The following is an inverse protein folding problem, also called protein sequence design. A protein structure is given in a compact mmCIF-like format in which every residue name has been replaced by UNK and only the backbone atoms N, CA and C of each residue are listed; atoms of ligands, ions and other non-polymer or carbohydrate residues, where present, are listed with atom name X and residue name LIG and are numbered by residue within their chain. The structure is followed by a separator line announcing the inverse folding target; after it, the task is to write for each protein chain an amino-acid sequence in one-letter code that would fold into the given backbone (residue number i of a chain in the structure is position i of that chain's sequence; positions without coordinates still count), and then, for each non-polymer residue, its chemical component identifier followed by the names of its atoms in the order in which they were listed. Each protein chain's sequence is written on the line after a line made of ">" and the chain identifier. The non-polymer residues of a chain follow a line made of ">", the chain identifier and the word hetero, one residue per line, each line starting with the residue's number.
data_IF_063120265263
#
_entry.id   IF_063120265263
#
_cell.length_a   1.000
_cell.length_b   1.000
_cell.length_c   1.000
_cell.angle_alpha   90.00
_cell.angle_beta   90.00
_cell.angle_gamma   90.00
#
_symmetry.space_group_name_H-M   'P 1'
#
loop_
_entity.id
_entity.type
_entity.pdbx_description
1 polymer ?
#
# COMPACT_ATOMS: atom_id res chain seq x y z
N UNK A 1 12.78 6.91 23.37
CA UNK A 1 12.79 7.46 21.99
C UNK A 1 12.44 8.99 22.27
N UNK A 2 13.69 9.83 21.14
CA UNK A 2 13.42 11.10 20.93
C UNK A 2 12.52 11.36 19.40
N UNK A 3 11.70 12.13 19.61
CA UNK A 3 10.92 12.61 18.53
C UNK A 3 11.83 13.85 18.08
N UNK A 4 11.64 13.94 16.72
CA UNK A 4 12.66 15.20 16.05
C UNK A 4 11.75 15.71 14.91
N UNK A 5 10.87 16.95 14.64
CA UNK A 5 10.39 17.30 13.85
C UNK A 5 11.03 17.76 12.30
N UNK A 6 10.90 17.75 11.36
CA UNK A 6 11.58 18.93 10.33
C UNK A 6 10.85 18.74 9.00
N UNK A 7 10.57 20.42 8.65
CA UNK A 7 10.21 20.46 7.70
C UNK A 7 10.22 22.09 7.40
N UNK A 8 10.02 22.59 6.32
CA UNK A 8 9.87 23.95 5.83
C UNK A 8 9.31 25.49 6.50
N UNK A 9 8.45 24.93 7.68
CA UNK A 9 7.25 25.89 8.34
C UNK A 9 8.39 26.18 9.28
N UNK A 10 8.36 27.75 9.53
CA UNK A 10 9.57 28.33 10.62
C UNK A 10 8.91 28.10 11.90
N UNK A 11 8.50 26.87 12.25
CA UNK A 11 7.90 26.70 13.71
C UNK A 11 8.24 27.43 14.87
N UNK A 12 7.96 28.19 15.80
CA UNK A 12 8.86 28.19 17.26
C UNK A 12 8.52 26.74 18.21
N UNK A 13 9.51 26.88 18.92
CA UNK A 13 9.11 25.53 20.11
C UNK A 13 8.13 25.39 20.23
N UNK A 14 6.94 26.31 21.04
CA UNK A 14 5.58 26.66 21.27
C UNK A 14 4.88 25.98 20.87
N UNK A 15 4.60 25.87 19.20
CA UNK A 15 4.05 25.58 18.45
C UNK A 15 4.01 24.48 17.54
N UNK A 16 5.22 23.57 18.38
CA UNK A 16 5.60 22.73 17.63
C UNK A 16 5.38 21.48 18.81
N UNK A 17 5.44 22.10 20.36
CA UNK A 17 4.76 21.38 21.38
C UNK A 17 3.32 21.54 21.03
N UNK A 18 2.56 22.31 21.00
CA UNK A 18 1.57 22.43 20.96
C UNK A 18 0.38 21.39 19.82
N UNK A 19 1.56 21.20 18.42
CA UNK A 19 1.21 20.43 17.82
C UNK A 19 1.56 18.86 18.39
N UNK A 20 2.52 18.86 18.82
CA UNK A 20 2.67 17.50 19.25
C UNK A 20 1.66 16.85 20.29
N UNK A 21 1.52 18.01 21.14
CA UNK A 21 -0.02 17.49 21.71
C UNK A 21 -1.27 17.39 21.42
N UNK A 22 -1.65 18.36 20.44
CA UNK A 22 -2.99 17.71 19.70
C UNK A 22 -3.10 16.83 18.78
N UNK A 23 -1.54 16.33 18.33
CA UNK A 23 -1.84 15.25 17.89
C UNK A 23 -1.82 13.67 18.31
N UNK A 24 -1.24 14.14 20.08
CA UNK A 24 -1.46 12.81 20.86
C UNK A 24 -2.85 13.06 21.84
N UNK A 25 -3.38 14.13 21.59
CA UNK A 25 -4.71 14.29 22.85
C UNK A 25 -5.62 13.29 22.91
N UNK A 26 -6.12 12.60 21.79
CA UNK A 26 -6.67 11.41 21.69
C UNK A 26 -6.06 9.81 22.34
N UNK A 27 -4.71 9.83 22.30
CA UNK A 27 -4.02 8.50 22.63
C UNK A 27 -3.32 8.94 24.41
N UNK A 28 -3.49 10.07 24.25
CA UNK A 28 -3.09 10.66 26.26
C UNK A 28 -4.35 10.37 27.14
N UNK A 29 -5.86 10.29 26.36
CA UNK A 29 -6.81 10.45 27.40
C UNK A 29 -7.10 9.24 27.41
N UNK A 30 -6.61 8.15 26.72
CA UNK A 30 -6.65 6.20 26.56
C UNK A 30 -5.69 5.84 27.21
N UNK A 31 -4.45 6.53 27.67
CA UNK A 31 -3.24 6.01 27.93
C UNK A 31 -3.50 5.78 29.58
N UNK A 32 -2.85 4.39 29.77
CA UNK A 32 -2.44 3.93 30.72
C UNK A 32 -1.73 5.26 31.97
N UNK A 33 -1.08 4.62 33.20
CA UNK A 33 -0.18 5.68 33.37
C UNK A 33 1.48 5.56 33.28
N UNK A 34 2.19 4.72 31.85
CA UNK A 34 3.30 4.14 31.86
C UNK A 34 2.99 4.74 30.95
N UNK A 35 2.11 5.15 29.86
CA UNK A 35 1.68 5.30 28.79
C UNK A 35 1.99 7.15 28.63
N UNK A 36 0.95 7.56 29.43
CA UNK A 36 1.35 9.07 30.28
C UNK A 36 2.84 8.99 30.26
N UNK A 37 3.36 8.65 31.12
CA UNK A 37 4.95 9.09 31.56
C UNK A 37 5.64 9.21 30.36
N UNK A 38 5.56 8.49 29.51
CA UNK A 38 6.54 8.30 27.98
C UNK A 38 5.80 9.56 27.07
N UNK A 39 4.42 9.88 27.15
CA UNK A 39 3.83 11.13 26.64
C UNK A 39 4.59 12.16 27.24
N UNK A 40 4.98 12.27 27.88
CA UNK A 40 5.31 13.59 29.14
C UNK A 40 7.08 13.47 28.53
N UNK A 41 7.39 12.23 28.70
CA UNK A 41 8.83 12.32 28.30
C UNK A 41 9.06 12.78 26.94
N UNK A 42 8.24 13.00 25.80
CA UNK A 42 8.69 13.00 24.71
C UNK A 42 8.28 14.04 24.34
N UNK A 43 7.13 14.93 25.04
CA UNK A 43 6.80 16.34 25.25
C UNK A 43 8.23 16.95 25.56
N UNK A 44 8.76 16.57 26.76
CA UNK A 44 10.30 17.27 26.97
C UNK A 44 11.47 17.11 26.26
N UNK A 45 11.46 16.22 25.51
CA UNK A 45 12.45 15.87 24.60
C UNK A 45 12.19 16.30 22.85
N UNK A 46 11.44 16.45 22.77
CA UNK A 46 11.10 16.87 21.02
C UNK A 46 11.32 18.35 20.62
N UNK A 47 11.78 18.11 19.63
CA UNK A 47 12.26 19.55 18.92
C UNK A 47 12.31 19.05 17.19
N UNK A 48 12.10 20.74 17.36
CA UNK A 48 11.96 20.94 15.44
C UNK A 48 12.77 21.53 14.76
N UNK A 49 12.99 21.46 13.28
CA UNK A 49 14.20 21.69 12.85
C UNK A 49 13.45 22.37 11.26
N UNK A 50 13.67 23.69 11.20
CA UNK A 50 13.14 24.10 10.15
C UNK A 50 14.78 24.14 8.85
N UNK A 51 14.47 23.13 8.22
CA UNK A 51 14.92 22.83 7.16
C UNK A 51 14.50 22.57 6.08
N UNK A 52 15.05 22.35 4.52
CA UNK A 52 15.02 21.76 3.40
C UNK A 52 15.15 21.05 3.47
N UNK A 53 14.51 19.83 3.34
CA UNK A 53 15.22 18.74 3.08
C UNK A 53 15.63 18.16 1.86
N UNK A 54 15.37 18.63 0.66
CA UNK A 54 15.74 19.04 -0.74
C UNK A 54 17.13 19.50 -0.69
N UNK A 55 17.53 20.66 0.18
CA UNK A 55 18.56 20.77 0.05
C UNK A 55 20.00 20.28 0.59
N UNK A 56 21.02 20.43 -0.32
CA UNK A 56 22.65 19.47 0.28
C UNK A 56 22.84 19.72 0.99
N UNK A 57 23.28 18.66 2.11
CA UNK A 57 23.30 18.42 3.34
C UNK A 57 22.92 19.04 4.42
N UNK A 58 21.44 19.61 4.26
CA UNK A 58 21.19 19.74 5.44
C UNK A 58 20.26 18.88 5.95
N UNK A 59 19.48 17.98 5.24
CA UNK A 59 19.21 16.83 6.34
C UNK A 59 20.21 15.63 6.51
N UNK A 60 21.19 15.89 6.22
CA UNK A 60 21.86 15.09 6.53
C UNK A 60 23.11 15.47 8.00
N UNK A 61 23.30 16.78 8.22
CA UNK A 61 23.47 17.11 9.08
C UNK A 61 22.65 17.07 10.33
N UNK A 62 20.98 17.18 10.03
CA UNK A 62 20.25 17.09 10.90
C UNK A 62 20.14 15.38 11.46
N UNK A 63 20.55 15.04 10.53
CA UNK A 63 20.37 12.94 10.56
C UNK A 63 21.61 13.08 11.67
N UNK A 64 23.02 13.49 11.34
CA UNK A 64 24.37 13.35 11.83
C UNK A 64 24.39 13.97 13.30
N UNK A 65 23.40 14.55 13.87
CA UNK A 65 22.87 14.80 15.07
C UNK A 65 22.58 14.18 16.37
N UNK A 66 21.55 13.49 15.39
CA UNK A 66 20.82 12.08 16.22
C UNK A 66 21.48 10.98 16.90
N UNK A 67 21.05 10.49 17.81
CA UNK A 67 21.56 9.22 18.10
C UNK A 67 20.81 8.03 17.76
N UNK A 68 21.97 7.27 17.46
CA UNK A 68 21.92 5.97 16.80
C UNK A 68 20.77 4.91 17.45
N UNK A 69 20.27 4.19 16.85
CA UNK A 69 19.39 4.03 15.27
C UNK A 69 18.74 5.17 15.10
N UNK A 70 18.52 5.95 13.87
CA UNK A 70 17.46 6.76 13.39
C UNK A 70 16.48 6.20 12.86
N UNK A 71 14.90 6.43 12.90
CA UNK A 71 14.22 5.93 11.80
C UNK A 71 13.70 7.18 11.39
N UNK A 72 14.04 7.46 9.99
CA UNK A 72 13.35 8.27 9.04
C UNK A 72 11.87 8.58 8.72
N UNK A 73 10.90 8.84 8.78
CA UNK A 73 9.83 9.02 8.34
C UNK A 73 9.59 10.39 6.98
N UNK A 74 9.19 9.71 6.04
CA UNK A 74 8.90 11.13 5.57
C UNK A 74 7.62 11.27 5.21
N UNK A 75 6.95 12.30 6.10
CA UNK A 75 5.63 12.68 6.02
C UNK A 75 5.33 13.36 4.67
N UNK A 76 5.94 13.47 3.87
CA UNK A 76 5.98 14.58 2.59
C UNK A 76 5.27 14.33 1.49
N UNK A 77 4.98 15.35 0.55
CA UNK A 77 4.43 14.83 -0.98
C UNK A 77 5.51 13.68 -1.49
N UNK A 78 4.78 12.76 -2.10
CA UNK A 78 5.98 11.84 -2.53
C UNK A 78 7.22 11.98 -3.27
N UNK A 79 7.05 13.06 -4.06
CA UNK A 79 8.04 13.43 -5.35
C UNK A 79 9.17 13.96 -3.90
N UNK A 80 9.30 15.29 -3.24
CA UNK A 80 9.80 15.55 -2.40
C UNK A 80 10.54 14.99 -1.24
N UNK A 81 9.85 13.53 -0.92
CA UNK A 81 10.39 12.39 0.33
C UNK A 81 11.70 11.73 -1.52
N UNK A 82 11.40 11.75 -2.71
CA UNK A 82 12.38 10.86 -3.36
C UNK A 82 13.23 11.41 -3.79
N UNK A 83 13.09 12.83 -3.75
CA UNK A 83 14.11 14.31 -3.91
C UNK A 83 15.14 14.68 -2.66
N UNK A 84 14.23 14.55 -0.99
CA UNK A 84 15.18 14.40 0.20
C UNK A 84 16.21 13.05 -0.08
N UNK A 85 15.85 12.20 -0.55
CA UNK A 85 17.01 10.64 -0.53
C UNK A 85 17.50 10.88 -1.63
N UNK A 86 17.37 11.58 -2.72
CA UNK A 86 18.24 11.68 -3.67
C UNK A 86 19.43 12.43 -3.06
N UNK A 87 19.54 13.24 -2.22
CA UNK A 87 20.64 14.25 -1.96
C UNK A 87 21.23 13.66 -0.92
N UNK A 88 20.99 12.56 -0.21
CA UNK A 88 22.05 11.68 0.73
C UNK A 88 22.50 10.95 0.46
N UNK A 89 23.92 10.67 0.66
CA UNK A 89 24.53 9.42 0.36
C UNK A 89 24.54 8.66 1.78
N UNK A 90 25.37 7.07 1.26
CA UNK A 90 25.21 6.33 2.46
C UNK A 90 26.04 6.51 4.00
N UNK A 91 27.17 7.25 3.63
CA UNK A 91 28.10 7.95 4.78
C UNK A 91 27.55 9.01 5.76
N UNK A 92 26.61 9.51 5.33
CA UNK A 92 26.01 10.62 5.93
C UNK A 92 24.99 10.13 6.94
N UNK A 93 24.62 9.08 6.68
CA UNK A 93 23.13 8.64 8.09
C UNK A 93 24.17 7.83 9.11
N UNK A 94 23.57 7.61 9.93
CA UNK A 94 23.81 7.02 11.16
C UNK A 94 23.68 5.88 10.71
N UNK A 95 24.49 5.08 11.88
CA UNK A 95 24.29 3.45 11.63
C UNK A 95 23.19 3.27 12.02
N UNK A 96 22.78 2.30 11.30
CA UNK A 96 20.87 1.42 12.12
C UNK A 96 20.03 2.10 11.32
N UNK A 97 20.42 3.13 9.94
CA UNK A 97 19.12 4.20 9.99
C UNK A 97 17.89 3.42 9.26
N UNK A 98 16.91 3.24 9.17
CA UNK A 98 15.62 3.54 8.73
C UNK A 98 14.66 4.25 8.08
N UNK A 99 14.33 3.94 6.89
CA UNK A 99 13.75 4.81 5.67
C UNK A 99 12.24 4.68 5.84
N UNK A 100 11.45 4.96 6.24
CA UNK A 100 9.77 4.90 6.67
C UNK A 100 9.38 6.04 5.20
N UNK A 101 8.64 4.99 3.90
CA UNK A 101 8.02 6.00 3.14
C UNK A 101 6.76 5.79 2.48
N UNK A 102 5.83 6.54 2.41
CA UNK A 102 4.52 6.55 1.84
C UNK A 102 4.33 6.22 0.32
N UNK A 103 3.13 5.51 0.06
CA UNK A 103 3.09 5.38 -1.37
C UNK A 103 2.54 7.07 -2.08
N UNK A 104 2.65 7.08 -3.71
CA UNK A 104 3.25 6.21 -4.32
C UNK A 104 4.71 5.67 -4.33
N UNK A 105 5.17 4.37 -4.93
CA UNK A 105 6.54 4.56 -4.83
C UNK A 105 7.14 4.43 -6.31
N UNK A 106 6.45 5.41 -6.95
CA UNK A 106 6.82 5.68 -8.68
C UNK A 106 5.63 5.79 -9.17
N UNK A 107 5.66 6.48 -10.40
CA UNK A 107 4.88 6.39 -11.22
C UNK A 107 4.72 5.67 -12.46
N UNK A 108 5.93 4.80 -12.60
CA UNK A 108 6.20 3.82 -13.81
C UNK A 108 6.88 2.63 -13.24
N UNK A 109 7.14 1.67 -13.60
CA UNK A 109 7.88 0.62 -13.39
C UNK A 109 9.06 0.89 -13.49
N UNK A 110 10.15 2.02 -14.23
CA UNK A 110 11.22 2.83 -14.31
C UNK A 110 11.10 3.55 -12.98
N UNK A 111 10.11 4.50 -12.63
CA UNK A 111 10.94 5.63 -11.90
C UNK A 111 10.71 4.47 -10.47
N UNK A 112 9.95 3.66 -10.37
CA UNK A 112 9.35 2.27 -9.29
C UNK A 112 11.29 1.98 -9.14
N UNK A 113 11.77 1.63 -10.10
CA UNK A 113 12.97 0.71 -10.08
C UNK A 113 14.29 2.14 -9.64
N UNK A 114 13.93 3.00 -10.73
CA UNK A 114 15.07 4.32 -10.17
C UNK A 114 15.16 4.65 -8.55
N UNK A 115 13.89 5.20 -8.07
CA UNK A 115 13.56 4.96 -6.45
C UNK A 115 14.23 3.85 -5.87
N UNK A 116 14.09 2.05 -5.91
CA UNK A 116 14.31 1.22 -5.63
C UNK A 116 16.36 1.28 -5.60
N UNK A 117 16.89 1.41 -6.55
CA UNK A 117 18.32 1.84 -6.52
C UNK A 117 18.58 2.86 -5.34
N UNK A 118 18.17 4.21 -5.88
CA UNK A 118 18.53 5.44 -4.91
C UNK A 118 18.21 4.92 -3.70
N UNK A 119 17.28 4.47 -2.74
CA UNK A 119 17.13 3.99 -1.69
C UNK A 119 17.99 2.54 -1.57
N UNK A 120 18.20 1.85 -1.95
CA UNK A 120 19.29 0.68 -1.99
C UNK A 120 21.02 1.13 -2.18
N UNK A 121 20.92 2.17 -2.36
CA UNK A 121 22.18 3.42 -2.24
C UNK A 121 22.42 3.81 -0.63
N UNK A 122 21.19 3.69 -0.33
CA UNK A 122 21.52 4.50 1.07
C UNK A 122 21.23 3.74 2.22
N UNK A 123 20.47 2.54 2.14
CA UNK A 123 20.63 1.51 3.54
C UNK A 123 20.19 0.15 2.93
N UNK A 124 20.56 -0.46 3.67
CA UNK A 124 20.07 -2.24 2.89
C UNK A 124 18.83 -2.13 2.85
N UNK A 125 18.11 -3.45 2.09
CA UNK A 125 16.82 -3.40 1.74
C UNK A 125 15.86 -3.51 3.34
N UNK A 126 16.28 -4.38 4.49
CA UNK A 126 15.81 -4.58 5.39
C UNK A 126 15.16 -3.09 6.69
N UNK A 127 15.86 -2.48 5.62
CA UNK A 127 16.36 -0.83 6.89
C UNK A 127 15.31 0.08 5.71
N UNK A 128 14.40 -0.72 4.70
CA UNK A 128 13.53 0.46 3.86
C UNK A 128 12.48 0.01 3.91
N UNK A 129 11.34 0.75 4.68
CA UNK A 129 9.67 0.18 5.26
C UNK A 129 8.77 1.02 4.10
N UNK A 130 8.45 0.30 2.85
CA UNK A 130 7.37 0.71 2.15
C UNK A 130 6.02 0.77 2.76
N UNK A 131 5.41 1.66 2.72
CA UNK A 131 3.85 1.77 4.14
C UNK A 131 2.67 1.56 3.11
N UNK A 132 2.04 0.32 3.43
CA UNK A 132 0.53 0.22 2.86
C UNK A 132 -0.30 -0.19 4.02
N UNK A 133 -0.83 0.85 4.26
CA UNK A 133 -1.91 0.94 5.26
C UNK A 133 -3.13 -0.56 5.32
N UNK A 134 -3.03 -1.19 3.62
CA UNK A 134 -3.84 -1.87 4.25
C UNK A 134 -3.25 -3.11 4.96
N UNK A 135 -2.16 -3.42 4.92
CA UNK A 135 -1.08 -4.49 5.58
C UNK A 135 -1.33 -4.40 6.70
N UNK A 136 -1.76 -3.36 7.41
CA UNK A 136 -2.32 -2.84 9.17
C UNK A 136 -3.21 -3.78 9.51
N UNK A 137 -4.38 -3.77 8.54
CA UNK A 137 -5.54 -4.08 8.94
C UNK A 137 -5.86 -5.25 9.54
N UNK A 138 -6.64 -5.61 10.83
CA UNK A 138 -6.15 -6.70 11.97
C UNK A 138 -7.11 -7.86 10.59
N UNK A 139 -7.84 -7.53 9.78
CA UNK A 139 -8.66 -8.26 8.53
C UNK A 139 -7.81 -8.70 8.01
N UNK A 140 -6.85 -8.26 7.38
CA UNK A 140 -5.83 -8.81 6.36
C UNK A 140 -4.89 -9.38 6.99
N UNK A 141 -4.35 -9.33 8.09
CA UNK A 141 -3.59 -10.17 8.97
C UNK A 141 -3.98 -11.36 9.34
N UNK A 142 -5.46 -11.28 9.66
CA UNK A 142 -6.33 -13.01 9.87
C UNK A 142 -6.36 -13.93 8.68
N UNK A 143 -5.96 -12.94 7.23
CA UNK A 143 -5.63 -14.35 6.27
C UNK A 143 -4.60 -14.73 6.50
N UNK A 144 -3.68 -14.39 6.93
CA UNK A 144 -2.53 -15.89 7.66
C UNK A 144 -2.52 -16.70 8.36
N UNK A 145 -3.62 -16.13 9.65
CA UNK A 145 -4.48 -17.07 11.15
C UNK A 145 -5.51 -18.07 10.57
N UNK A 146 -6.10 -17.82 9.35
CA UNK A 146 -7.24 -18.28 8.86
C UNK A 146 -6.18 -19.30 7.72
N UNK A 147 -5.39 -18.93 7.33
CA UNK A 147 -4.21 -20.06 6.19
C UNK A 147 -3.43 -21.08 7.13
N UNK A 148 -2.75 -20.44 8.29
CA UNK A 148 -1.97 -21.07 8.82
C UNK A 148 -1.84 -22.09 9.77
N UNK A 149 -2.97 -21.45 10.76
CA UNK A 149 -3.23 -21.51 12.07
C UNK A 149 -4.24 -23.02 11.98
N UNK A 150 -4.95 -23.32 11.06
CA UNK A 150 -6.58 -24.23 10.48
C UNK A 150 -5.58 -25.23 10.08
N UNK A 151 -5.11 -26.52 10.35
CA UNK A 151 -4.55 -27.77 9.40
C UNK A 151 -5.95 -27.94 8.58
N UNK A 152 -7.13 -27.67 8.62
CA UNK A 152 -7.97 -28.34 8.06
C UNK A 152 -8.51 -27.28 6.57
N UNK A 153 -7.92 -26.30 6.26
CA UNK A 153 -8.09 -25.23 5.55
C UNK A 153 -7.05 -25.86 4.68
N UNK A 154 -5.92 -25.81 5.50
CA UNK A 154 -4.81 -26.43 4.40
C UNK A 154 -5.27 -27.21 2.63
N UNK A 155 -5.88 -28.18 3.01
CA UNK A 155 -5.77 -29.48 2.18
C UNK A 155 -7.09 -28.99 1.05
N UNK A 156 -7.98 -27.62 1.32
CA UNK A 156 -8.60 -27.85 0.86
C UNK A 156 -8.32 -26.07 -0.18
N UNK A 157 -7.25 -25.33 0.16
CA UNK A 157 -6.56 -24.64 -0.20
C UNK A 157 -6.09 -23.82 -1.40
N UNK A 158 -6.56 -24.68 -2.66
CA UNK A 158 -5.66 -24.70 -3.85
C UNK A 158 -6.79 -25.33 -4.72
N UNK A 159 -6.65 -25.09 -6.48
CA UNK A 159 -7.41 -25.09 -7.38
C UNK A 159 -8.40 -26.16 -7.54
N UNK A 160 -7.72 -27.44 -6.91
CA UNK A 160 -9.41 -28.74 -7.07
C UNK A 160 -10.45 -28.26 -5.88
N UNK A 161 -10.39 -27.24 -5.14
CA UNK A 161 -11.52 -27.13 -4.27
C UNK A 161 -11.92 -25.40 -4.49
N UNK A 162 -10.75 -24.55 -4.95
CA UNK A 162 -11.74 -23.56 -4.75
C UNK A 162 -11.75 -23.41 -6.71
N UNK A 163 -13.09 -22.76 -6.55
CA UNK A 163 -12.93 -22.39 -8.03
C UNK A 163 -12.34 -21.11 -8.64
N UNK A 164 -12.67 -19.96 -7.65
CA UNK A 164 -12.49 -18.58 -7.52
C UNK A 164 -12.11 -17.75 -6.62
N UNK A 165 -11.54 -17.23 -6.52
CA UNK A 165 -11.16 -15.68 -5.59
C UNK A 165 -11.25 -14.71 -5.98
N UNK A 166 -12.35 -13.85 -5.45
CA UNK A 166 -12.75 -12.29 -5.80
C UNK A 166 -11.94 -11.55 -4.77
N UNK A 167 -11.14 -10.50 -5.02
CA UNK A 167 -11.13 -9.40 -3.97
C UNK A 167 -12.32 -8.28 -4.47
N UNK A 168 -12.88 -7.79 -3.21
CA UNK A 168 -13.52 -6.51 -3.91
C UNK A 168 -13.06 -5.63 -3.06
N UNK A 169 -12.97 -4.62 -3.28
CA UNK A 169 -12.75 -3.09 -2.80
C UNK A 169 -13.82 -2.12 -3.54
N UNK A 170 -15.19 -1.85 -2.61
CA UNK A 170 -15.97 -0.98 -2.76
C UNK A 170 -15.97 0.33 -1.96
N UNK A 171 -15.74 1.45 -2.37
CA UNK A 171 -15.41 2.95 -1.83
C UNK A 171 -16.26 3.27 -2.40
N UNK A 172 -17.46 4.06 -0.72
CA UNK A 172 -18.85 4.76 -1.00
C UNK A 172 -18.42 6.28 -1.01
N UNK A 173 -17.21 6.76 -1.08
CA UNK A 173 -16.92 8.27 -0.92
C UNK A 173 -16.96 8.51 -2.64
N UNK A 174 -17.19 9.58 -2.59
CA UNK A 174 -17.15 10.09 -4.10
C UNK A 174 -15.78 10.93 -4.10
N UNK A 175 -14.91 11.29 -4.96
CA UNK A 175 -13.54 11.95 -4.77
C UNK A 175 -13.57 13.35 -4.55
N UNK A 176 -13.48 12.62 -2.85
CA UNK A 176 -13.40 14.15 -2.23
C UNK A 176 -12.29 15.06 -2.31
N UNK A 177 -12.55 15.81 -3.15
CA UNK A 177 -10.54 16.77 -3.57
C UNK A 177 -10.06 15.74 -4.33
N UNK A 178 -10.00 14.73 -4.13
CA UNK A 178 -8.74 14.12 -4.82
C UNK A 178 -8.95 13.77 -6.26
N UNK A 179 -9.84 14.03 -6.90
CA UNK A 179 -10.27 13.73 -8.47
C UNK A 179 -9.38 13.93 -9.07
N UNK A 180 -8.21 15.15 -9.11
CA UNK A 180 -7.19 15.70 -10.16
C UNK A 180 -5.93 14.60 -9.67
N UNK A 181 -5.62 14.13 -8.69
CA UNK A 181 -4.71 12.99 -8.37
C UNK A 181 -5.31 11.76 -9.24
N UNK A 182 -6.75 11.20 -9.04
CA UNK A 182 -6.95 10.04 -9.17
C UNK A 182 -7.74 10.02 -10.65
N UNK A 183 -7.68 11.02 -11.56
CA UNK A 183 -7.79 11.14 -13.05
C UNK A 183 -6.57 10.96 -13.79
N UNK A 184 -5.26 11.17 -13.24
CA UNK A 184 -3.71 11.17 -13.97
C UNK A 184 -3.52 9.22 -13.16
N UNK A 185 -3.81 9.02 -11.95
CA UNK A 185 -3.33 7.57 -11.49
C UNK A 185 -4.43 6.59 -11.98
N UNK A 186 -5.44 6.75 -11.73
CA UNK A 186 -6.61 5.77 -11.86
C UNK A 186 -6.78 4.59 -10.78
N UNK A 187 -7.97 3.86 -10.54
CA UNK A 187 -7.85 2.64 -9.77
C UNK A 187 -6.95 1.82 -9.78
N UNK A 188 -6.38 1.42 -11.25
CA UNK A 188 -5.41 0.34 -10.91
C UNK A 188 -3.99 0.44 -10.56
N UNK A 189 -3.90 1.74 -10.31
CA UNK A 189 -2.46 2.30 -9.63
C UNK A 189 -2.71 2.43 -8.30
N UNK A 190 -3.90 3.44 -7.56
CA UNK A 190 -4.12 3.74 -6.33
C UNK A 190 -4.84 2.66 -5.82
N UNK A 191 -5.26 1.30 -6.19
CA UNK A 191 -6.02 0.23 -5.80
C UNK A 191 -5.64 -1.20 -5.67
N UNK A 192 -5.33 -1.53 -7.06
CA UNK A 192 -4.98 -2.35 -7.73
C UNK A 192 -3.44 -2.90 -6.97
N UNK A 193 -2.21 -1.79 -7.85
CA UNK A 193 -1.39 -2.45 -7.99
C UNK A 193 -0.15 -2.54 -6.65
N UNK A 194 -1.00 -1.59 -5.64
CA UNK A 194 -0.28 -1.86 -3.87
C UNK A 194 -1.33 -2.90 -3.32
N UNK A 195 -2.37 -2.38 -2.92
CA UNK A 195 -3.57 -2.72 -2.23
C UNK A 195 -3.69 -4.28 -2.24
N UNK A 196 -4.59 -4.34 -3.42
CA UNK A 196 -5.36 -5.43 -3.75
C UNK A 196 -4.23 -6.94 -4.59
N UNK A 197 -3.34 -6.08 -4.84
CA UNK A 197 -2.54 -7.24 -5.25
C UNK A 197 -1.59 -7.71 -3.93
N UNK A 198 -1.14 -7.34 -2.65
CA UNK A 198 -1.08 -7.68 -2.02
C UNK A 198 -1.62 -8.58 -1.30
N UNK A 199 -2.65 -8.26 -1.14
CA UNK A 199 -3.75 -9.20 -0.18
C UNK A 199 -3.65 -10.19 -0.80
N UNK A 200 -4.21 -10.42 -2.58
CA UNK A 200 -3.89 -11.31 -3.45
C UNK A 200 -2.61 -12.55 -2.99
N UNK A 201 -1.55 -11.54 -2.83
CA UNK A 201 -0.08 -12.72 -2.55
C UNK A 201 -0.15 -13.28 -1.38
N UNK A 202 -1.12 -12.41 0.06
CA UNK A 202 -1.21 -12.99 0.88
C UNK A 202 -2.29 -14.38 0.90
N UNK A 203 -3.10 -14.15 -0.33
CA UNK A 203 -4.01 -15.16 -0.50
C UNK A 203 -3.45 -16.77 -0.81
N UNK A 204 -2.41 -16.05 -2.11
CA UNK A 204 -1.90 -17.25 -2.42
C UNK A 204 -0.92 -17.95 -2.27
N UNK A 205 0.21 -17.08 -1.37
CA UNK A 205 1.63 -17.46 -1.15
C UNK A 205 1.53 -18.67 -0.36
N UNK A 206 2.99 -19.48 -0.47
CA UNK A 206 2.92 -20.63 0.20
C UNK A 206 2.87 -20.36 1.56
N UNK A 207 3.06 -21.69 2.47
CA UNK A 207 3.10 -21.86 3.89
C UNK A 207 4.72 -21.26 4.10
N UNK A 208 4.95 -20.26 4.78
CA UNK A 208 6.46 -19.36 5.26
C UNK A 208 6.78 -20.50 5.83
N UNK A 209 8.10 -20.99 5.94
CA UNK A 209 8.51 -21.84 7.06
C UNK A 209 8.67 -21.69 8.28
N UNK A 210 8.84 -22.51 9.53
CA UNK A 210 8.53 -21.88 10.92
C UNK A 210 9.27 -20.77 10.71
N UNK A 211 8.50 -19.67 11.86
CA UNK A 211 9.10 -18.20 12.36
C UNK A 211 10.09 -18.35 13.04
N UNK A 212 11.28 -18.45 12.88
CA UNK A 212 13.24 -18.11 13.60
C UNK A 212 12.93 -16.60 13.92
N UNK A 213 12.98 -16.41 15.65
CA UNK A 213 12.55 -15.28 16.01
C UNK A 213 14.13 -14.20 15.23
N UNK A 214 13.82 -13.55 14.51
CA UNK A 214 14.69 -12.35 13.51
C UNK A 214 14.53 -11.93 12.41
N UNK A 215 13.48 -12.82 11.94
CA UNK A 215 13.27 -12.46 10.48
C UNK A 215 11.72 -11.29 10.84
N UNK A 216 11.10 -10.52 11.05
CA UNK A 216 10.00 -10.18 11.08
C UNK A 216 9.60 -9.61 9.62
N UNK A 217 10.46 -9.42 8.92
CA UNK A 217 9.68 -9.15 7.63
C UNK A 217 9.44 -10.61 7.19
N UNK A 218 8.29 -10.41 6.69
CA UNK A 218 7.43 -11.61 5.31
C UNK A 218 8.55 -10.82 4.47
N UNK A 219 9.37 -11.37 3.79
CA UNK A 219 10.44 -11.28 2.84
C UNK A 219 9.23 -11.25 1.16
N UNK A 220 8.99 -9.99 0.97
CA UNK A 220 8.48 -9.14 -0.12
C UNK A 220 8.98 -9.97 -1.49
N UNK A 221 10.33 -10.72 -1.44
CA UNK A 221 11.05 -11.48 -2.17
C UNK A 221 10.48 -12.95 -2.36
N UNK A 222 9.64 -13.42 -1.40
CA UNK A 222 8.77 -14.92 -1.55
C UNK A 222 7.31 -14.43 -2.54
N UNK A 223 6.74 -13.15 -2.30
CA UNK A 223 5.74 -12.77 -3.07
C UNK A 223 5.93 -12.21 -4.41
N UNK A 224 7.02 -11.87 -4.80
CA UNK A 224 7.66 -11.42 -6.05
C UNK A 224 8.65 -12.17 -6.55
N UNK A 225 8.75 -13.31 -6.05
CA UNK A 225 10.08 -14.14 -7.08
C UNK A 225 9.52 -14.03 -8.67
N UNK A 226 10.71 -14.18 -9.94
CA UNK A 226 10.48 -14.09 -10.96
C UNK A 226 9.66 -15.38 -11.78
N UNK A 227 8.34 -15.05 -11.20
CA UNK A 227 7.20 -15.16 -12.34
C UNK A 227 7.63 -14.96 -13.88
N UNK A 228 8.14 -15.20 -14.78
CA UNK A 228 7.93 -14.93 -16.25
C UNK A 228 6.84 -14.63 -16.71
N UNK A 229 6.96 -13.25 -16.68
CA UNK A 229 6.17 -12.14 -17.84
C UNK A 229 5.74 -13.63 -19.15
N UNK A 230 4.30 -13.82 -19.28
CA UNK A 230 3.19 -14.02 -19.75
C UNK A 230 2.44 -13.22 -20.74
N UNK A 231 2.73 -12.67 -21.92
CA UNK A 231 1.83 -12.08 -22.44
C UNK A 231 0.31 -11.39 -22.17
N UNK A 232 0.20 -9.80 -21.89
CA UNK A 232 -1.07 -9.71 -22.36
C UNK A 232 -1.89 -10.60 -23.33
N UNK A 233 -3.35 -11.34 -23.02
CA UNK A 233 -3.63 -11.63 -23.90
C UNK A 233 -4.60 -10.77 -24.76
N UNK A 234 -4.44 -11.00 -25.93
CA UNK A 234 -5.50 -9.75 -27.10
C UNK A 234 -6.82 -8.98 -26.65
N UNK A 235 -6.83 -7.77 -26.92
CA UNK A 235 -8.25 -7.41 -27.21
C UNK A 235 -8.90 -7.82 -27.67
N UNK A 236 -10.38 -8.83 -27.28
CA UNK A 236 -12.11 -8.73 -28.27
C UNK A 236 -12.23 -7.52 -28.23
N UNK A 237 -12.63 -7.43 -29.40
CA UNK A 237 -13.72 -5.95 -29.48
C UNK A 237 -15.21 -6.40 -29.30
N UNK A 238 -15.99 -5.36 -28.49
CA UNK A 238 -17.25 -5.34 -28.23
C UNK A 238 -17.45 -4.67 -29.73
N UNK A 239 -18.95 -5.09 -30.13
CA UNK A 239 -19.37 -4.69 -31.37
C UNK A 239 -20.33 -3.35 -31.20
N UNK A 240 -20.98 -2.74 -32.04
CA UNK A 240 -20.57 -1.88 -32.93
C UNK A 240 -20.52 -0.65 -32.62
N UNK A 241 -19.85 0.56 -32.96
CA UNK A 241 -19.25 1.41 -32.62
C UNK A 241 -20.98 2.70 -32.57
N UNK A 242 -21.19 3.49 -31.38
CA UNK A 242 -22.10 4.59 -31.74
C UNK A 242 -21.66 5.70 -31.67
N UNK A 243 -21.37 6.37 -32.84
CA UNK A 243 -20.89 7.97 -33.33
C UNK A 243 -20.90 8.67 -32.20
N UNK A 244 -19.35 9.94 -32.26
CA UNK A 244 -19.26 10.30 -31.06
C UNK A 244 -20.33 11.78 -31.46
N UNK A 245 -21.06 12.23 -30.82
CA UNK A 245 -21.71 13.76 -30.35
C UNK A 245 -20.66 14.49 -29.75
N UNK A 246 -20.51 15.84 -30.11
CA UNK A 246 -20.20 16.67 -29.50
C UNK A 246 -20.23 17.03 -28.29
N UNK A 247 -18.66 17.42 -27.28
CA UNK A 247 -19.02 18.23 -25.85
C UNK A 247 -19.90 18.91 -25.50
N UNK A 248 -20.68 18.61 -24.41
CA UNK A 248 -21.06 19.49 -23.66
C UNK A 248 -20.69 18.47 -21.88
N UNK A 249 -19.71 20.11 -21.59
CA UNK A 249 -19.49 19.54 -19.92
C UNK A 249 -20.40 19.40 -18.47
N UNK A 250 -20.43 18.43 -17.85
CA UNK A 250 -21.26 18.82 -16.70
C UNK A 250 -22.43 17.07 -17.07
N UNK A 251 -21.86 15.81 -17.20
CA UNK A 251 -22.51 15.16 -16.20
C UNK A 251 -21.50 13.81 -15.55
N UNK A 252 -21.57 13.75 -14.42
CA UNK A 252 -21.00 12.75 -13.73
C UNK A 252 -20.65 11.40 -13.65
N UNK A 253 -19.68 10.95 -14.44
CA UNK A 253 -18.90 9.37 -15.46
C UNK A 253 -18.90 8.60 -14.22
N UNK A 254 -19.59 8.16 -14.30
CA UNK A 254 -19.63 6.34 -13.60
C UNK A 254 -18.62 6.06 -13.95
N UNK A 255 -17.40 5.73 -13.04
CA UNK A 255 -16.29 4.42 -13.77
C UNK A 255 -16.18 3.43 -13.89
N UNK A 256 -15.53 2.79 -15.00
CA UNK A 256 -15.77 1.32 -15.21
C UNK A 256 -15.26 0.56 -14.42
N UNK A 257 -15.78 -0.62 -14.32
CA UNK A 257 -15.25 -1.60 -13.62
C UNK A 257 -14.00 -2.40 -14.41
N UNK A 258 -12.17 -1.97 -13.78
CA UNK A 258 -11.80 -2.43 -14.30
C UNK A 258 -10.97 -4.26 -13.82
N UNK A 259 -10.71 -5.13 -14.42
CA UNK A 259 -10.64 -6.49 -14.15
C UNK A 259 -9.80 -6.55 -14.55
N UNK A 260 -8.90 -7.38 -13.18
CA UNK A 260 -7.33 -7.81 -13.84
C UNK A 260 -7.20 -9.53 -13.17
N UNK A 261 -6.98 -10.72 -14.13
CA UNK A 261 -6.83 -12.06 -13.69
C UNK A 261 -5.16 -12.26 -13.96
N UNK A 262 -5.04 -12.90 -12.66
CA UNK A 262 -3.76 -13.60 -12.66
C UNK A 262 -3.55 -14.80 -12.37
N UNK A 263 -2.56 -15.88 -13.01
CA UNK A 263 -2.31 -16.75 -12.90
C UNK A 263 -0.61 -17.17 -11.93
N UNK A 264 -0.51 -17.59 -10.94
CA UNK A 264 0.34 -17.94 -10.40
C UNK A 264 1.03 -19.22 -10.19
N UNK A 265 2.61 -19.44 -10.34
CA UNK A 265 2.98 -20.78 -10.32
C UNK A 265 3.35 -20.97 -9.01
N UNK A 266 2.50 -21.58 -8.05
CA UNK A 266 2.92 -22.05 -6.91
C UNK A 266 3.12 -23.97 -7.09
N UNK A 267 3.37 -24.17 -6.20
CA UNK A 267 3.28 -25.63 -6.32
C UNK A 267 1.46 -26.28 -5.65
N UNK A 268 0.81 -25.70 -5.77
CA UNK A 268 -0.35 -25.48 -5.00
C UNK A 268 -0.96 -24.20 -5.81
N UNK A 269 -1.44 -24.05 -7.26
CA UNK A 269 -1.82 -22.66 -7.64
C UNK A 269 -3.10 -22.28 -7.31
N UNK A 270 -2.98 -21.54 -6.99
CA UNK A 270 -4.66 -21.28 -6.39
C UNK A 270 -5.48 -20.75 -7.82
N UNK A 271 -6.94 -21.23 -7.84
CA UNK A 271 -7.63 -21.17 -9.06
C UNK A 271 -7.52 -19.51 -9.60
N UNK A 272 -8.63 -19.30 -10.60
CA UNK A 272 -7.99 -17.82 -11.17
C UNK A 272 -8.91 -16.86 -10.16
N UNK A 273 -7.84 -16.04 -9.88
CA UNK A 273 -7.95 -14.70 -8.75
C UNK A 273 -8.77 -13.59 -9.87
N UNK A 274 -9.46 -12.87 -9.57
CA UNK A 274 -9.92 -11.53 -10.57
C UNK A 274 -9.61 -10.14 -8.39
N UNK A 275 -9.25 -9.57 -9.17
CA UNK A 275 -9.35 -7.93 -8.92
C UNK A 275 -10.34 -6.89 -8.84
N UNK A 276 -11.45 -6.45 -8.81
CA UNK A 276 -11.89 -5.79 -8.36
C UNK A 276 -11.93 -4.14 -7.62
N UNK A 277 -12.18 -3.17 -8.07
CA UNK A 277 -11.81 -1.96 -7.28
C UNK A 277 -12.96 -1.43 -8.19
N UNK A 278 -14.13 -0.46 -7.55
CA UNK A 278 -15.17 0.43 -7.59
C UNK A 278 -15.29 1.48 -6.62
N UNK A 279 -15.25 2.39 -7.08
CA UNK A 279 -15.91 3.90 -6.68
C UNK A 279 -17.26 4.36 -6.83
N UNK A 280 -18.29 4.22 -6.23
CA UNK A 280 -19.36 4.54 -5.61
C UNK A 280 -19.40 6.08 -5.94
N UNK A 281 -20.38 6.37 -6.87
CA UNK A 281 -20.99 7.61 -7.04
C UNK A 281 -22.31 7.15 -5.88
N UNK A 282 -22.33 7.42 -4.79
CA UNK A 282 -23.55 6.95 -3.98
C UNK A 282 -24.42 6.45 -4.87
N UNK A 283 -24.78 5.22 -4.71
CA UNK A 283 -25.96 4.53 -4.84
C UNK A 283 -26.18 3.17 -4.26
N UNK A 284 -26.76 3.33 -2.93
CA UNK A 284 -27.38 2.32 -1.83
C UNK A 284 -27.75 0.93 -2.74
N UNK A 285 -27.11 0.11 -2.52
CA UNK A 285 -27.47 -0.96 -3.22
C UNK A 285 -28.97 -1.56 -2.53
N UNK A 286 -30.31 -1.19 -3.43
CA UNK A 286 -31.59 -1.51 -2.83
C UNK A 286 -31.92 -3.19 -3.56
N UNK A 287 -31.66 -4.35 -2.31
CA UNK A 287 -32.12 -5.44 -3.00
C UNK A 287 -32.77 -5.66 -3.48
N UNK A 288 -33.04 -6.19 -4.68
CA UNK A 288 -33.83 -6.82 -5.61
C UNK A 288 -33.46 -8.12 -5.42
N UNK A 289 -33.99 -9.13 -4.57
CA UNK A 289 -34.13 -10.62 -4.80
C UNK A 289 -35.04 -10.98 -5.50
N UNK A 290 -34.14 -11.33 -6.67
CA UNK A 290 -35.52 -11.56 -8.04
C UNK A 290 -34.50 -13.23 -7.75
N UNK A 291 -35.12 -14.44 -8.55
CA UNK A 291 -35.12 -15.48 -8.54
C UNK A 291 -34.19 -15.62 -9.23
N UNK A 292 -33.10 -16.72 -9.19
CA UNK A 292 -31.59 -17.09 -9.90
C UNK A 292 -32.65 -17.97 -10.96
N UNK A 293 -32.00 -17.40 -12.62
CA UNK A 293 -32.03 -17.81 -13.18
C UNK A 293 -31.45 -19.20 -13.84
N UNK A 294 -32.03 -20.10 -14.04
CA UNK A 294 -30.94 -21.46 -14.20
C UNK A 294 -29.81 -21.61 -15.37
N UNK A 295 -28.48 -21.56 -15.24
CA UNK A 295 -27.98 -22.00 -16.06
C UNK A 295 -28.05 -22.73 -16.50
N UNK A 296 -28.19 -22.99 -18.16
CA UNK A 296 -28.13 -23.71 -19.35
C UNK A 296 -26.91 -24.30 -19.90
N UNK A 297 -26.07 -25.76 -19.17
CA UNK A 297 -24.91 -26.43 -20.19
C UNK A 297 -24.76 -25.94 -21.24
N UNK A 298 -23.51 -25.63 -21.82
CA UNK A 298 -23.30 -25.98 -23.45
C UNK A 298 -23.46 -27.02 -23.94
N UNK A 299 -24.21 -27.75 -24.38
CA UNK A 299 -24.05 -29.17 -25.22
C UNK A 299 -22.83 -29.78 -25.41
N UNK A 300 -23.04 -30.65 -25.35
CA UNK A 300 -21.34 -32.15 -25.12
C UNK A 300 -21.54 -31.82 -26.76
N UNK A 301 -20.68 -31.57 -27.74
CA UNK A 301 -20.70 -32.19 -28.81
C UNK A 301 -19.41 -33.44 -29.14
N UNK A 302 -20.16 -34.99 -29.12
CA UNK A 302 -19.32 -35.75 -29.29
C UNK A 302 -17.96 -36.20 -29.78
N UNK A 303 -16.96 -36.73 -29.01
CA UNK A 303 -15.57 -37.52 -29.35
C UNK A 303 -14.68 -36.40 -30.47
#
# INVERSE_FOLDING_TARGET
>A
LQLVGAGSDPWTPDQWLERVESAFADANSQADAAGKRELKRISETTSYRELDVTADGQLAALLGQLEAPVAVYFALPPHISQEACAVLTAAELPAGTRLVMEKPFGSSEESARHLNQTLGALVPEDHIHRVDHFLGKATVLNILGLRFANTFLEPVWNRNHIEKVEIIFDEDLALEGRARYYDGAGALRDMIQSHLLQIMALLAMERPPPWTSGTCAMPLRWLYGPAASRRPTRRTPAGPATRPEPSTAGRSRTMPRKRVWTSHGTRRPLPRCRLISTIGAGRAFHSSSGPARPWEAPARRPW
#
